data_IF_135576786580
#
_entry.id   IF_135576786580
#
_cell.length_a   1.000
_cell.length_b   1.000
_cell.length_c   1.000
_cell.angle_alpha   90.00
_cell.angle_beta   90.00
_cell.angle_gamma   90.00
#
_symmetry.space_group_name_H-M   'P 1'
#
loop_
_entity.id
_entity.type
_entity.pdbx_description
1 polymer ?
#
# COMPACT_ATOMS: atom_id res chain seq x y z
N UNK A 1 5.83 -4.43 5.72
CA UNK A 1 5.39 -3.24 6.99
C UNK A 1 6.66 -2.85 7.53
N UNK A 2 7.02 -4.03 7.64
CA UNK A 2 8.81 -4.08 8.17
C UNK A 2 9.57 -3.16 7.46
N UNK A 3 9.78 -2.87 6.22
CA UNK A 3 10.28 -2.10 5.30
C UNK A 3 9.78 -0.43 5.86
N UNK A 4 8.81 -0.29 5.43
CA UNK A 4 7.96 1.19 5.32
C UNK A 4 8.63 1.70 7.10
N UNK A 5 8.27 0.86 7.70
CA UNK A 5 8.68 1.58 9.25
C UNK A 5 9.78 1.80 9.59
N UNK A 6 11.31 0.51 8.95
CA UNK A 6 11.96 0.13 9.54
C UNK A 6 12.40 -0.26 10.96
N UNK A 7 13.10 -0.95 11.51
CA UNK A 7 13.64 -1.82 12.78
C UNK A 7 13.07 -1.70 14.00
N UNK A 8 12.64 -0.46 14.26
CA UNK A 8 12.76 0.55 15.64
C UNK A 8 11.16 0.85 16.10
N UNK A 9 10.40 1.31 15.17
CA UNK A 9 9.57 1.45 14.46
C UNK A 9 8.76 0.47 14.17
N UNK A 10 9.04 -0.43 13.31
CA UNK A 10 8.09 -1.95 13.42
C UNK A 10 7.86 -2.28 14.54
N UNK A 11 9.15 -2.56 16.15
CA UNK A 11 8.74 -2.89 16.78
C UNK A 11 7.40 -2.15 17.68
N UNK A 12 7.83 -1.09 17.86
CA UNK A 12 6.60 0.53 18.56
C UNK A 12 4.93 -0.25 17.84
N UNK A 13 5.23 -0.59 16.51
CA UNK A 13 3.70 -1.01 15.85
C UNK A 13 3.42 -2.16 16.20
N UNK A 14 4.44 -3.30 16.05
CA UNK A 14 3.89 -5.04 16.82
C UNK A 14 3.14 -4.43 17.99
N UNK A 15 4.21 -3.73 19.32
CA UNK A 15 3.61 -3.49 20.81
C UNK A 15 2.43 -2.73 20.49
N UNK A 16 1.80 -1.97 19.61
CA UNK A 16 0.73 -1.53 19.83
C UNK A 16 -0.13 -2.00 19.02
N UNK A 17 -0.02 -3.29 18.05
CA UNK A 17 -1.09 -4.30 18.14
C UNK A 17 -1.59 -5.54 18.91
N UNK A 18 -0.24 -5.77 19.80
CA UNK A 18 -0.51 -6.12 20.97
C UNK A 18 -1.39 -6.21 21.95
N UNK A 19 -1.29 -4.43 22.34
CA UNK A 19 -1.92 -4.07 22.95
C UNK A 19 -3.22 -3.57 22.73
N UNK A 20 -3.65 -3.87 21.34
CA UNK A 20 -5.47 -3.26 21.19
C UNK A 20 -5.77 -4.73 21.32
N UNK A 21 -4.53 -6.24 20.75
CA UNK A 21 -5.14 -7.50 20.89
C UNK A 21 -5.77 -8.15 22.23
N UNK A 22 -5.29 -7.38 23.15
CA UNK A 22 -5.71 -7.66 24.58
C UNK A 22 -6.79 -6.45 24.98
N UNK A 23 -6.75 -5.83 24.26
CA UNK A 23 -8.00 -4.77 24.49
C UNK A 23 -9.31 -5.38 23.66
N UNK A 24 -8.97 -5.51 22.42
CA UNK A 24 -10.30 -6.23 22.14
C UNK A 24 -10.61 -7.63 22.54
N UNK A 25 -9.87 -8.80 23.63
CA UNK A 25 -10.11 -9.70 24.21
C UNK A 25 -11.13 -9.37 25.07
N UNK A 26 -11.29 -7.72 25.99
CA UNK A 26 -12.50 -7.49 26.51
C UNK A 26 -13.42 -6.36 25.81
N UNK A 27 -13.38 -6.75 24.56
CA UNK A 27 -14.41 -5.92 23.88
C UNK A 27 -14.19 -4.16 23.75
N UNK A 28 -13.06 -3.88 23.73
CA UNK A 28 -12.53 -2.61 23.43
C UNK A 28 -11.46 -2.79 22.49
N UNK A 29 -11.62 -2.33 21.17
CA UNK A 29 -11.06 -2.37 19.79
C UNK A 29 -10.78 -0.89 19.87
N UNK A 30 -9.37 -0.30 19.34
CA UNK A 30 -8.37 0.60 19.02
C UNK A 30 -8.30 1.04 17.62
N UNK A 31 -8.44 2.23 17.00
CA UNK A 31 -8.10 2.90 15.80
C UNK A 31 -6.65 3.33 15.46
N UNK A 32 -6.02 3.43 14.38
CA UNK A 32 -4.99 4.17 14.33
C UNK A 32 -4.73 5.05 13.26
N UNK A 33 -3.83 5.78 13.01
CA UNK A 33 -4.07 6.96 12.06
C UNK A 33 -3.49 6.46 10.77
N UNK A 34 -3.53 6.77 9.86
CA UNK A 34 -3.64 5.72 8.23
C UNK A 34 -2.37 6.25 7.98
N UNK A 35 -1.79 8.07 8.27
CA UNK A 35 -0.60 8.56 8.27
C UNK A 35 -0.61 9.96 8.92
N UNK A 36 0.40 10.23 9.03
CA UNK A 36 0.72 11.43 9.69
C UNK A 36 1.64 12.03 9.47
N UNK A 37 1.78 13.71 9.20
CA UNK A 37 2.57 14.63 9.33
C UNK A 37 3.95 14.25 10.20
N UNK A 38 4.00 13.51 11.23
CA UNK A 38 5.14 13.22 12.59
C UNK A 38 5.24 11.71 12.31
N UNK A 39 5.53 11.45 11.50
CA UNK A 39 6.04 9.88 11.27
C UNK A 39 6.99 9.42 12.23
N UNK A 40 8.24 10.55 12.77
CA UNK A 40 8.94 9.82 13.95
C UNK A 40 8.56 10.49 14.87
N UNK A 41 7.58 10.84 15.41
CA UNK A 41 6.87 10.54 17.05
C UNK A 41 5.61 9.91 17.08
N UNK A 42 4.68 10.10 16.16
CA UNK A 42 3.65 9.44 15.59
C UNK A 42 3.10 8.01 15.25
N UNK A 43 3.03 7.39 15.63
CA UNK A 43 2.23 6.01 14.75
C UNK A 43 1.28 6.20 14.15
N UNK A 44 1.46 5.25 12.86
CA UNK A 44 0.47 5.10 12.12
C UNK A 44 0.07 4.01 11.31
N UNK A 45 -0.46 3.63 10.39
CA UNK A 45 -0.02 2.05 9.74
C UNK A 45 1.31 2.76 8.56
N UNK A 46 0.69 3.90 7.68
CA UNK A 46 1.59 4.33 6.63
C UNK A 46 2.91 5.42 7.04
N UNK A 47 4.13 5.47 7.62
CA UNK A 47 4.66 6.36 8.37
C UNK A 47 5.04 7.33 7.17
N UNK A 48 4.73 7.72 6.59
CA UNK A 48 4.70 8.53 5.30
C UNK A 48 4.60 10.25 5.75
N UNK A 49 5.02 10.86 5.74
CA UNK A 49 4.44 12.18 5.69
C UNK A 49 3.78 13.31 4.78
N UNK A 50 4.10 13.03 3.27
CA UNK A 50 3.79 12.80 2.38
C UNK A 50 2.30 11.95 1.77
N UNK A 51 2.13 10.90 2.90
CA UNK A 51 1.34 10.34 2.26
C UNK A 51 -0.29 10.92 3.09
N UNK A 52 -0.07 11.16 3.91
CA UNK A 52 -1.61 12.64 4.89
C UNK A 52 -1.77 13.99 3.87
N UNK A 53 -0.50 13.96 3.20
CA UNK A 53 -1.25 15.37 2.69
C UNK A 53 -1.66 15.46 1.31
N UNK A 54 -1.14 13.94 0.64
CA UNK A 54 -2.06 13.92 -0.36
C UNK A 54 -3.48 13.45 -0.35
N UNK A 55 -3.13 12.45 0.36
CA UNK A 55 -5.04 11.83 0.97
C UNK A 55 -6.21 13.07 1.42
N UNK A 56 -5.30 14.06 2.24
CA UNK A 56 -6.24 14.61 2.93
C UNK A 56 -6.27 16.29 1.49
N UNK A 57 -5.75 15.64 0.94
CA UNK A 57 -5.65 17.12 -0.53
C UNK A 57 -6.84 16.21 -0.98
N UNK A 58 -7.00 15.04 -1.44
CA UNK A 58 -7.69 14.24 -1.78
C UNK A 58 -9.20 14.11 -1.41
N UNK A 59 -9.25 14.67 0.03
CA UNK A 59 -10.20 14.48 0.42
C UNK A 59 -11.36 15.84 0.02
N UNK A 60 -10.70 16.59 -0.22
CA UNK A 60 -11.37 18.04 0.00
C UNK A 60 -12.23 17.81 -1.79
N UNK A 61 -11.84 16.96 -2.82
CA UNK A 61 -12.14 16.94 -4.27
C UNK A 61 -12.84 15.83 -4.51
N UNK A 62 -12.23 14.68 -4.62
CA UNK A 62 -12.38 13.36 -4.52
C UNK A 62 -13.03 12.34 -4.01
N UNK A 63 -12.55 12.27 -2.78
CA UNK A 63 -12.52 10.61 -1.80
C UNK A 63 -13.50 11.88 -0.74
N UNK A 64 -14.77 12.66 -0.52
CA UNK A 64 -14.59 13.65 0.71
C UNK A 64 -15.25 12.26 2.25
N UNK A 65 -15.41 11.35 1.43
CA UNK A 65 -15.89 10.11 2.61
C UNK A 65 -14.88 9.49 3.27
N UNK A 66 -13.64 9.92 2.65
CA UNK A 66 -12.58 9.50 2.92
C UNK A 66 -12.24 9.63 4.86
N UNK A 67 -11.83 8.45 5.31
CA UNK A 67 -11.25 8.35 6.83
C UNK A 67 -9.94 8.09 6.89
N UNK A 68 -8.78 9.17 7.60
CA UNK A 68 -7.53 9.02 7.63
C UNK A 68 -7.49 8.05 8.88
N UNK A 69 -7.91 7.27 8.92
CA UNK A 69 -7.74 6.46 10.59
C UNK A 69 -8.04 5.02 9.32
N UNK A 70 -7.64 3.83 10.42
CA UNK A 70 -8.24 2.04 10.29
C UNK A 70 -8.67 1.81 11.70
N UNK A 71 -8.89 0.09 12.03
CA UNK A 71 -9.04 0.27 13.31
C UNK A 71 -7.87 -0.45 13.36
N UNK A 72 -7.57 -0.84 14.69
CA UNK A 72 -5.91 -1.36 14.99
C UNK A 72 -5.76 -2.81 14.33
N UNK A 73 -6.90 -3.34 14.64
CA UNK A 73 -7.50 -4.95 13.66
C UNK A 73 -7.32 -5.40 12.39
N UNK A 74 -7.46 -4.12 11.70
CA UNK A 74 -7.23 -4.12 10.27
C UNK A 74 -5.62 -3.84 10.19
N UNK A 75 -4.92 -3.16 10.52
CA UNK A 75 -3.44 -3.21 10.50
C UNK A 75 -2.77 -4.15 11.03
N UNK A 76 -3.37 -5.19 11.77
CA UNK A 76 -2.76 -6.48 12.33
C UNK A 76 -3.13 -6.78 11.12
N UNK A 77 -4.42 -6.97 10.27
CA UNK A 77 -4.57 -8.28 9.26
C UNK A 77 -3.60 -7.70 7.91
N UNK A 78 -2.77 -6.39 8.36
CA UNK A 78 -1.91 -6.45 6.80
C UNK A 78 -0.06 -6.68 6.85
N UNK A 79 -0.19 -7.24 8.64
CA UNK A 79 0.67 -7.58 8.53
C UNK A 79 1.15 -9.49 8.27
N UNK A 80 -0.20 -9.92 8.16
CA UNK A 80 -0.28 -11.26 7.52
C UNK A 80 -0.85 -11.25 5.86
N UNK A 81 -1.42 -10.50 5.62
CA UNK A 81 -1.95 -10.51 4.11
C UNK A 81 -0.95 -10.67 3.13
N UNK A 82 -1.59 -11.59 2.10
CA UNK A 82 -0.23 -11.97 1.33
C UNK A 82 -1.05 -12.36 0.18
N UNK A 83 -1.07 -11.95 -0.88
CA UNK A 83 -1.16 -12.21 -2.43
C UNK A 83 -0.62 -13.51 -3.16
N UNK A 84 0.47 -13.83 -2.94
CA UNK A 84 1.51 -14.31 -3.19
C UNK A 84 1.08 -15.61 -3.61
N UNK A 85 0.36 -16.51 -2.94
CA UNK A 85 -0.18 -17.87 -3.06
C UNK A 85 -1.55 -17.71 -3.97
N UNK A 86 -2.30 -16.68 -4.33
CA UNK A 86 -3.23 -16.82 -5.61
C UNK A 86 -2.56 -16.31 -6.80
N UNK A 87 -1.58 -15.67 -7.40
CA UNK A 87 -0.86 -15.17 -8.34
C UNK A 87 -0.55 -16.45 -9.73
N UNK A 88 -0.08 -17.82 -8.98
CA UNK A 88 -0.25 -18.72 -9.78
C UNK A 88 -1.40 -19.22 -11.23
N UNK A 89 -2.92 -18.76 -10.14
CA UNK A 89 -4.05 -19.13 -10.33
C UNK A 89 -4.80 -18.21 -11.52
N UNK A 90 -3.96 -16.86 -12.16
CA UNK A 90 -4.18 -16.06 -13.18
C UNK A 90 -3.60 -16.81 -13.94
N UNK A 91 -4.24 -17.67 -15.33
CA UNK A 91 -3.85 -18.11 -16.25
C UNK A 91 -4.21 -17.42 -17.60
N UNK A 92 -5.10 -17.06 -18.08
CA UNK A 92 -5.41 -16.57 -19.67
C UNK A 92 -6.08 -15.24 -19.07
N UNK A 93 -5.61 -14.17 -18.43
CA UNK A 93 -6.17 -13.31 -18.02
C UNK A 93 -5.41 -11.86 -18.59
N UNK A 94 -5.99 -10.72 -19.21
CA UNK A 94 -4.49 -10.04 -19.56
C UNK A 94 -4.25 -9.24 -18.64
N UNK A 95 -3.18 -9.42 -18.34
CA UNK A 95 -2.43 -8.04 -16.72
C UNK A 95 -2.28 -7.22 -17.61
N UNK A 96 -1.82 -6.30 -16.26
CA UNK A 96 -1.02 -4.51 -16.90
C UNK A 96 -0.27 -4.65 -15.64
N UNK A 97 0.96 -4.30 -15.08
CA UNK A 97 1.25 -4.05 -13.99
C UNK A 97 1.46 -2.31 -13.97
N UNK A 98 1.99 -1.51 -13.50
CA UNK A 98 2.65 -0.31 -13.33
C UNK A 98 3.13 -0.34 -12.06
N UNK A 99 4.67 0.16 -12.77
CA UNK A 99 5.38 0.22 -11.29
C UNK A 99 6.28 1.27 -11.10
N UNK A 100 6.05 2.12 -10.06
CA UNK A 100 7.02 3.18 -9.69
C UNK A 100 8.50 2.91 -9.45
N UNK A 101 9.24 3.61 -10.19
CA UNK A 101 10.63 2.77 -10.02
C UNK A 101 11.43 3.47 -8.73
N UNK A 102 11.46 2.58 -7.44
CA UNK A 102 12.83 3.04 -6.44
C UNK A 102 11.40 3.14 -5.84
N UNK A 103 9.85 2.99 -5.88
CA UNK A 103 8.48 3.09 -4.43
C UNK A 103 9.23 2.19 -3.58
N UNK A 104 8.97 3.08 -2.66
CA UNK A 104 9.60 2.22 -1.07
C UNK A 104 8.05 2.35 -0.15
N UNK A 105 7.24 2.61 -0.84
CA UNK A 105 5.65 2.79 -0.17
C UNK A 105 4.95 1.15 -0.55
N UNK A 106 4.84 0.82 -1.60
CA UNK A 106 4.97 -0.67 -1.85
C UNK A 106 5.39 -1.63 -2.05
N UNK A 107 6.73 -1.36 -1.80
CA UNK A 107 7.93 -1.93 -2.30
C UNK A 107 8.18 -2.35 -3.55
N UNK A 108 8.54 -1.59 -4.42
CA UNK A 108 8.66 -1.94 -5.66
C UNK A 108 9.17 -2.96 -6.28
N UNK A 109 10.30 -3.98 -5.41
CA UNK A 109 10.86 -5.30 -5.42
C UNK A 109 9.25 -6.22 -5.49
N UNK A 110 8.62 -6.31 -4.69
CA UNK A 110 7.51 -7.32 -4.14
C UNK A 110 6.70 -7.22 -5.68
N UNK A 111 6.45 -6.05 -5.89
CA UNK A 111 5.52 -5.86 -7.35
C UNK A 111 5.94 -6.54 -8.45
N UNK A 112 7.51 -6.18 -8.47
CA UNK A 112 8.52 -6.88 -9.88
C UNK A 112 7.82 -8.65 -9.72
N UNK A 113 8.57 -9.03 -8.31
CA UNK A 113 8.41 -10.46 -8.08
C UNK A 113 6.70 -10.94 -8.31
N UNK A 114 5.96 -10.26 -7.54
CA UNK A 114 4.78 -10.62 -8.25
C UNK A 114 4.04 -10.92 -9.52
N UNK A 115 4.50 -9.79 -10.15
CA UNK A 115 4.19 -10.07 -11.69
C UNK A 115 5.37 -10.96 -12.02
N UNK A 116 6.14 -11.53 -11.77
CA UNK A 116 6.73 -12.59 -12.27
C UNK A 116 6.44 -14.05 -12.11
N UNK A 117 5.14 -14.01 -11.15
CA UNK A 117 4.84 -15.34 -10.64
C UNK A 117 3.19 -15.55 -11.34
N UNK A 118 3.34 -14.04 -11.76
CA UNK A 118 1.52 -14.79 -12.70
C UNK A 118 2.05 -15.56 -13.63
N UNK A 119 0.92 -16.53 -13.88
CA UNK A 119 1.15 -17.21 -14.63
C UNK A 119 0.45 -17.30 -15.79
N UNK A 120 -0.08 -15.95 -16.49
CA UNK A 120 -0.88 -15.28 -17.50
C UNK A 120 0.04 -15.47 -18.60
N UNK A 121 0.16 -15.74 -19.98
CA UNK A 121 1.18 -15.92 -20.55
C UNK A 121 0.86 -13.81 -21.19
N UNK A 122 -0.12 -13.47 -21.09
CA UNK A 122 -0.79 -12.17 -21.71
C UNK A 122 -0.73 -11.04 -20.33
N UNK A 123 0.42 -11.13 -20.24
CA UNK A 123 0.82 -10.15 -18.94
C UNK A 123 2.19 -9.32 -19.29
N UNK A 124 1.66 -7.61 -18.89
CA UNK A 124 2.77 -6.89 -19.30
C UNK A 124 2.62 -5.81 -18.17
N UNK A 125 4.44 -5.45 -18.02
CA UNK A 125 4.43 -4.63 -16.91
C UNK A 125 5.16 -3.17 -17.79
N UNK A 126 4.80 -2.22 -16.86
CA UNK A 126 5.42 -1.22 -17.06
C UNK A 126 6.32 -0.23 -15.98
N UNK A 127 7.15 -0.06 -16.51
CA UNK A 127 8.24 1.26 -15.05
C UNK A 127 8.61 2.38 -15.37
N UNK A 128 8.11 2.51 -14.53
CA UNK A 128 7.84 4.54 -14.55
C UNK A 128 8.89 4.69 -14.10
N UNK A 129 10.02 5.24 -14.87
CA UNK A 129 11.27 5.87 -14.11
C UNK A 129 11.27 7.32 -13.60
N UNK A 130 11.61 7.95 -12.50
CA UNK A 130 11.43 8.95 -11.72
C UNK A 130 10.18 9.21 -11.72
N UNK A 131 9.44 8.16 -11.56
CA UNK A 131 7.95 8.57 -10.49
C UNK A 131 7.80 7.97 -9.23
N UNK A 132 7.33 8.90 -8.17
CA UNK A 132 6.68 8.42 -7.02
C UNK A 132 5.31 8.17 -6.59
N UNK A 133 5.39 6.82 -5.88
CA UNK A 133 4.18 6.08 -5.38
C UNK A 133 3.07 7.33 -5.48
N UNK A 134 3.28 8.38 -5.06
CA UNK A 134 1.96 9.73 -4.51
C UNK A 134 2.26 9.82 -6.00
N UNK A 135 2.79 10.49 -6.95
CA UNK A 135 2.79 10.98 -7.94
C UNK A 135 1.79 10.04 -9.31
N UNK A 136 1.97 8.63 -8.56
CA UNK A 136 0.92 7.85 -9.37
C UNK A 136 -0.84 8.20 -9.05
N UNK A 137 -0.49 8.20 -7.63
CA UNK A 137 -2.20 8.09 -7.12
C UNK A 137 -2.40 9.75 -7.63
N UNK A 138 -1.63 11.08 -7.22
CA UNK A 138 -1.94 12.47 -7.64
C UNK A 138 -2.09 12.53 -9.48
N UNK A 139 -2.00 11.74 -10.15
CA UNK A 139 -1.35 11.80 -12.26
C UNK A 139 -3.00 10.99 -12.64
N UNK A 140 -4.40 11.75 -12.59
CA UNK A 140 -5.42 11.62 -13.09
C UNK A 140 -5.33 10.95 -14.43
N UNK A 141 -3.88 10.91 -14.96
CA UNK A 141 -4.83 10.53 -16.52
C UNK A 141 -3.22 9.80 -17.27
N UNK A 142 -2.67 9.37 -16.75
CA UNK A 142 -1.30 8.57 -17.52
C UNK A 142 -1.14 7.05 -17.39
N UNK A 143 -1.75 5.71 -16.76
CA UNK A 143 -2.29 4.79 -16.20
C UNK A 143 -2.42 4.59 -18.05
N UNK A 144 -3.94 4.56 -18.20
CA UNK A 144 -4.45 3.57 -18.98
C UNK A 144 -3.66 3.46 -20.45
N UNK A 145 -2.98 4.72 -21.15
CA UNK A 145 -2.62 4.94 -21.91
C UNK A 145 -1.25 3.60 -22.20
N UNK A 146 -0.24 3.57 -21.30
CA UNK A 146 0.61 2.16 -21.07
C UNK A 146 0.23 0.91 -20.86
N UNK A 147 -1.31 0.83 -20.77
CA UNK A 147 -1.16 -0.60 -20.59
C UNK A 147 -2.51 -1.12 -22.06
N UNK A 148 -2.81 0.16 -22.52
CA UNK A 148 -3.12 -0.12 -24.16
C UNK A 148 -2.34 -0.20 -25.54
N UNK A 149 -1.11 -0.26 -25.12
CA UNK A 149 -0.06 -0.61 -26.22
C UNK A 149 0.39 -1.27 -25.95
N UNK A 150 -0.11 -2.67 -24.92
CA UNK A 150 0.35 -3.88 -25.62
C UNK A 150 -0.59 -4.69 -25.96
N UNK A 151 -0.29 -4.64 -27.15
CA UNK A 151 -1.14 -5.11 -28.63
C UNK A 151 -1.05 -6.74 -28.34
N UNK A 152 -1.74 -7.09 -28.79
CA UNK A 152 -2.69 -8.47 -29.04
C UNK A 152 -1.47 -9.58 -29.69
#
# INVERSE_FOLDING_TARGET
MKQVHGESRFRDFENSILTDRRARSKGEGGKIPFATTTPDTELSVWPFARVNDVFLQLQTYEASLHQHWSTTESAELLLNSSVFPFLARILDVKVCMIVAEGDNITAWDLDIEAFNRIASPLKNIQILPGTSHMSLIGASYRVPIACGEAKS
#
